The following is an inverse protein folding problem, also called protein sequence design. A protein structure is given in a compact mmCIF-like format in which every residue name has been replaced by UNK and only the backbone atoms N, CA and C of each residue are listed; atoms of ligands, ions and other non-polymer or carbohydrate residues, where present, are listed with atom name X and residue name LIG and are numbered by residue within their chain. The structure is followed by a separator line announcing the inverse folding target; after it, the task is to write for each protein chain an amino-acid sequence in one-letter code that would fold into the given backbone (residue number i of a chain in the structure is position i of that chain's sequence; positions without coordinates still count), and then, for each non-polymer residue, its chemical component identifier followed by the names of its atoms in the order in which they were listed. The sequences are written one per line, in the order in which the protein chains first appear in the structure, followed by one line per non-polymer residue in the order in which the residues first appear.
data_IF_904972112691
#
_entry.id   IF_904972112691
#
_cell.length_a   1.000
_cell.length_b   1.000
_cell.length_c   1.000
_cell.angle_alpha   90.00
_cell.angle_beta   90.00
_cell.angle_gamma   90.00
#
_symmetry.space_group_name_H-M   'P 1'
#
loop_
_entity.id
_entity.type
_entity.pdbx_description
1 polymer ?
#
# COMPACT_ATOMS: atom_id res chain seq x y z
N UNK A 1 -6.94 -20.38 -16.63
CA UNK A 1 -7.65 -18.87 -17.57
C UNK A 1 -6.11 -18.56 -18.02
N UNK A 2 -6.16 -18.52 -19.39
CA UNK A 2 -5.61 -17.71 -20.32
C UNK A 2 -5.50 -16.62 -20.40
N UNK A 3 -4.55 -15.78 -20.29
CA UNK A 3 -4.54 -13.81 -20.45
C UNK A 3 -3.01 -13.72 -21.42
N UNK A 4 -3.35 -12.46 -22.16
CA UNK A 4 -1.79 -12.68 -23.01
C UNK A 4 -1.24 -11.14 -22.71
N UNK A 5 0.38 -10.96 -22.85
CA UNK A 5 0.96 -10.35 -22.74
C UNK A 5 0.84 -8.97 -23.74
N UNK A 6 1.52 -7.62 -23.33
CA UNK A 6 1.87 -6.38 -24.24
C UNK A 6 2.38 -7.53 -25.83
N UNK A 7 2.83 -8.40 -25.40
CA UNK A 7 3.75 -9.08 -26.75
C UNK A 7 2.76 -10.22 -27.41
N UNK A 8 1.46 -10.32 -26.89
CA UNK A 8 0.69 -11.35 -27.35
C UNK A 8 1.11 -12.59 -27.12
N UNK A 9 1.45 -12.71 -26.01
CA UNK A 9 2.59 -13.85 -25.24
C UNK A 9 1.61 -14.43 -24.28
N UNK A 10 1.44 -16.22 -24.13
CA UNK A 10 0.23 -16.47 -23.73
C UNK A 10 1.03 -16.64 -22.27
N UNK A 11 -0.52 -16.32 -20.99
CA UNK A 11 0.37 -16.55 -19.73
C UNK A 11 -0.80 -17.35 -18.95
N UNK A 12 -0.70 -18.36 -18.41
CA UNK A 12 -1.53 -19.74 -17.93
C UNK A 12 -1.79 -19.05 -16.20
N UNK A 13 -3.04 -18.72 -16.06
CA UNK A 13 -3.13 -18.24 -14.34
C UNK A 13 -3.68 -19.41 -13.68
N UNK A 14 -3.73 -19.70 -12.23
CA UNK A 14 -4.37 -20.57 -11.52
C UNK A 14 -5.69 -20.40 -11.73
N UNK A 15 -6.86 -21.36 -11.53
CA UNK A 15 -8.07 -21.28 -11.13
C UNK A 15 -8.70 -20.30 -9.92
N UNK A 16 -8.03 -20.22 -9.33
CA UNK A 16 -8.14 -19.54 -8.03
C UNK A 16 -7.55 -18.13 -7.67
N UNK A 17 -8.34 -17.44 -7.57
CA UNK A 17 -7.44 -16.37 -6.75
C UNK A 17 -7.02 -16.29 -5.72
N UNK A 18 -5.77 -15.89 -4.93
CA UNK A 18 -5.06 -16.30 -3.92
C UNK A 18 -5.13 -14.82 -3.10
N UNK A 19 -5.83 -13.94 -3.46
CA UNK A 19 -6.25 -12.60 -3.01
C UNK A 19 -7.39 -11.85 -3.45
N UNK A 20 -8.02 -11.20 -3.24
CA UNK A 20 -9.45 -10.20 -3.86
C UNK A 20 -9.29 -9.24 -2.79
N UNK A 21 -9.37 -7.80 -3.53
CA UNK A 21 -10.28 -6.73 -3.03
C UNK A 21 -10.89 -6.11 -3.88
N UNK A 22 -11.69 -4.39 -3.62
CA UNK A 22 -12.87 -3.73 -4.07
C UNK A 22 -12.48 -3.16 -5.94
N UNK A 23 -10.97 -3.88 -6.31
CA UNK A 23 -10.91 -3.67 -7.56
C UNK A 23 -10.61 -4.45 -8.47
N UNK A 24 -10.60 -5.83 -7.85
CA UNK A 24 -9.78 -6.84 -8.58
C UNK A 24 -9.09 -7.99 -7.65
N UNK A 25 -8.89 -9.25 -8.43
CA UNK A 25 -8.29 -10.22 -7.91
C UNK A 25 -6.99 -10.38 -8.26
N UNK A 26 -6.11 -11.30 -7.03
CA UNK A 26 -4.73 -11.63 -7.76
C UNK A 26 -4.91 -13.36 -7.75
N UNK A 27 -3.87 -13.71 -9.00
CA UNK A 27 -3.96 -15.17 -9.14
C UNK A 27 -2.16 -15.58 -9.25
N UNK A 28 -2.10 -16.50 -9.56
CA UNK A 28 -1.04 -17.19 -9.19
C UNK A 28 -0.99 -17.27 -10.38
N UNK A 29 0.82 -17.22 -11.41
CA UNK A 29 0.63 -17.68 -12.90
C UNK A 29 1.31 -19.22 -12.66
N UNK A 30 0.78 -20.26 -13.50
CA UNK A 30 0.83 -21.26 -13.61
C UNK A 30 2.33 -21.74 -14.90
N UNK A 31 2.24 -20.14 -16.07
CA UNK A 31 3.07 -20.92 -16.96
C UNK A 31 2.84 -19.06 -17.63
N UNK A 32 4.09 -19.07 -17.71
CA UNK A 32 4.60 -17.23 -18.40
C UNK A 32 6.18 -17.55 -19.10
N UNK A 33 5.67 -16.68 -20.43
CA UNK A 33 7.29 -17.03 -20.84
C UNK A 33 8.75 -16.43 -20.40
N UNK A 34 9.77 -17.18 -20.12
CA UNK A 34 10.78 -17.12 -19.61
C UNK A 34 11.37 -15.26 -18.97
N UNK A 35 10.84 -14.34 -19.79
CA UNK A 35 10.92 -13.39 -19.41
C UNK A 35 10.67 -13.19 -17.87
N UNK A 36 9.60 -13.65 -17.46
CA UNK A 36 8.69 -13.25 -16.64
C UNK A 36 8.84 -14.10 -15.30
N UNK A 37 9.37 -13.97 -14.14
CA UNK A 37 9.88 -14.72 -13.19
C UNK A 37 9.11 -14.44 -12.31
N UNK A 38 8.99 -15.01 -10.80
CA UNK A 38 8.11 -14.88 -9.80
C UNK A 38 7.49 -13.66 -9.87
N UNK A 39 6.33 -14.25 -10.70
CA UNK A 39 5.10 -13.06 -10.74
C UNK A 39 3.66 -13.50 -10.54
N UNK A 40 2.84 -12.37 -9.91
CA UNK A 40 1.57 -12.37 -10.46
C UNK A 40 1.16 -11.96 -11.12
N UNK A 41 -0.41 -11.79 -11.60
CA UNK A 41 -0.98 -10.97 -12.21
C UNK A 41 -2.68 -10.46 -11.48
N UNK A 42 -2.69 -9.21 -11.26
CA UNK A 42 -4.11 -8.65 -10.63
C UNK A 42 -5.07 -8.35 -11.90
N UNK A 43 -6.14 -9.02 -11.93
CA UNK A 43 -7.48 -8.83 -12.61
C UNK A 43 -8.43 -8.01 -12.17
N UNK A 44 -8.60 -7.03 -12.88
CA UNK A 44 -9.80 -6.15 -12.51
C UNK A 44 -11.09 -6.57 -12.81
N UNK A 45 -12.05 -6.30 -11.80
CA UNK A 45 -13.45 -6.80 -11.98
C UNK A 45 -13.87 -5.66 -12.90
N UNK A 46 -15.11 -6.08 -13.56
CA UNK A 46 -15.65 -5.73 -14.63
C UNK A 46 -16.25 -4.57 -15.17
N UNK A 47 -16.03 -4.00 -13.64
CA UNK A 47 -16.70 -2.32 -13.63
C UNK A 47 -15.30 -1.42 -13.50
N UNK A 48 -14.21 -2.15 -13.20
CA UNK A 48 -13.02 -1.20 -12.83
C UNK A 48 -11.64 -1.36 -14.20
N UNK A 49 -12.38 -2.56 -15.42
CA UNK A 49 -11.64 -2.58 -16.48
C UNK A 49 -11.90 -0.91 -17.17
N UNK A 50 -11.45 0.00 -16.90
CA UNK A 50 -11.88 1.24 -17.83
C UNK A 50 -10.60 2.03 -18.82
N UNK A 51 -10.81 2.38 -20.07
CA UNK A 51 -9.89 3.03 -20.81
C UNK A 51 -8.79 3.78 -19.62
N UNK A 52 -9.78 4.54 -18.73
CA UNK A 52 -8.99 5.47 -17.76
C UNK A 52 -7.59 4.63 -17.07
N UNK A 53 -8.23 3.35 -16.54
CA UNK A 53 -7.33 2.34 -15.62
C UNK A 53 -5.92 1.60 -16.70
N UNK A 54 -6.19 1.31 -17.88
CA UNK A 54 -5.93 0.81 -19.14
C UNK A 54 -4.93 2.14 -19.05
N UNK A 55 -4.90 3.06 -19.68
CA UNK A 55 -3.76 4.09 -20.02
C UNK A 55 -2.92 4.45 -18.74
N UNK A 56 -3.74 4.11 -17.06
CA UNK A 56 -2.76 4.76 -16.00
C UNK A 56 -1.89 3.43 -16.38
N UNK A 57 -1.89 1.90 -16.28
CA UNK A 57 -1.03 0.70 -16.43
C UNK A 57 -0.37 0.52 -17.14
N UNK A 58 -0.73 1.17 -18.80
CA UNK A 58 0.66 1.29 -19.61
C UNK A 58 1.41 2.20 -19.34
N UNK A 59 1.31 3.60 -18.95
CA UNK A 59 1.92 4.28 -18.63
C UNK A 59 3.13 3.80 -17.60
N UNK A 60 2.48 3.21 -16.19
CA UNK A 60 3.32 2.95 -15.07
C UNK A 60 4.47 1.65 -15.81
N UNK A 61 3.87 1.05 -16.90
CA UNK A 61 4.58 0.53 -17.41
C UNK A 61 6.29 0.98 -18.01
N UNK A 62 5.93 1.82 -18.60
CA UNK A 62 6.74 2.77 -19.53
C UNK A 62 7.37 3.61 -18.80
N UNK A 63 6.84 4.12 -17.64
CA UNK A 63 7.56 4.50 -16.44
C UNK A 63 8.06 3.99 -15.47
N UNK A 64 8.79 3.16 -14.66
CA UNK A 64 8.83 2.08 -14.20
C UNK A 64 9.81 2.82 -12.60
N UNK A 65 9.88 3.32 -11.52
CA UNK A 65 10.76 4.15 -10.49
C UNK A 65 12.12 3.16 -11.00
N UNK A 66 13.16 3.55 -10.60
CA UNK A 66 14.52 3.33 -10.94
C UNK A 66 14.78 1.96 -10.36
N UNK A 67 14.18 1.58 -9.70
CA UNK A 67 14.42 0.27 -8.47
C UNK A 67 12.98 -0.36 -8.44
N UNK A 68 12.75 -1.21 -8.60
CA UNK A 68 11.47 -2.50 -8.29
C UNK A 68 11.69 -3.31 -6.45
N UNK A 69 13.10 -3.76 -7.48
CA UNK A 69 13.66 -4.49 -6.19
C UNK A 69 14.85 -4.43 -5.52
N UNK A 70 15.17 -4.54 -4.38
CA UNK A 70 16.18 -4.37 -3.37
C UNK A 70 16.18 -5.52 -2.72
N UNK A 71 17.85 -5.40 -1.72
CA UNK A 71 17.69 -5.75 -0.85
C UNK A 71 16.50 -5.65 0.86
N UNK A 72 15.95 -6.79 0.81
CA UNK A 72 14.51 -6.50 1.50
C UNK A 72 13.82 -6.17 1.50
N UNK A 73 13.59 -5.40 -0.14
CA UNK A 73 12.60 -4.81 -0.26
C UNK A 73 11.87 -5.27 -1.83
N UNK A 74 10.95 -5.04 -2.07
CA UNK A 74 10.21 -5.25 -3.58
C UNK A 74 8.95 -4.08 -3.25
N UNK A 75 8.67 -3.89 -4.87
CA UNK A 75 7.19 -2.89 -4.83
C UNK A 75 6.72 -3.54 -6.57
N UNK A 76 5.43 -4.19 -5.68
CA UNK A 76 3.97 -4.70 -6.33
C UNK A 76 4.31 -3.97 -8.05
N UNK A 77 5.57 -3.18 -8.57
CA UNK A 77 4.92 -2.65 -9.77
C UNK A 77 4.80 -3.35 -11.09
N UNK A 78 3.66 -2.15 -12.01
CA UNK A 78 3.00 -3.17 -13.18
C UNK A 78 4.83 -3.05 -13.84
N UNK A 79 4.67 -4.58 -14.08
CA UNK A 79 5.53 -5.12 -15.08
C UNK A 79 5.08 -4.94 -16.45
N UNK A 80 4.02 -5.27 -16.59
CA UNK A 80 3.71 -5.95 -18.72
C UNK A 80 1.67 -5.16 -17.97
N UNK A 81 1.13 -4.98 -19.09
CA UNK A 81 -0.65 -5.28 -18.86
C UNK A 81 -1.14 -6.38 -19.59
N UNK A 82 -2.16 -7.08 -19.39
CA UNK A 82 -2.64 -8.25 -19.50
C UNK A 82 -3.58 -7.81 -20.26
N UNK A 83 -4.73 -8.86 -21.03
CA UNK A 83 -5.37 -8.71 -22.10
C UNK A 83 -6.22 -10.33 -22.51
N UNK A 84 -7.33 -10.23 -22.90
CA UNK A 84 -7.86 -11.84 -23.27
C UNK A 84 -7.22 -12.11 -24.52
N UNK A 85 -8.11 -13.16 -24.80
CA UNK A 85 -7.84 -13.19 -26.64
C UNK A 85 -8.21 -12.63 -27.66
N UNK A 86 -9.03 -11.66 -26.88
CA UNK A 86 -9.79 -10.36 -28.03
C UNK A 86 -9.08 -9.27 -28.17
N UNK A 87 -7.34 -9.04 -27.16
CA UNK A 87 -7.23 -7.98 -27.03
C UNK A 87 -7.72 -6.74 -26.23
N UNK A 88 -9.17 -7.23 -25.58
CA UNK A 88 -9.41 -6.65 -24.55
C UNK A 88 -8.29 -6.64 -23.42
N UNK A 89 -8.74 -5.19 -22.36
CA UNK A 89 -7.43 -4.91 -21.30
C UNK A 89 -8.21 -5.75 -19.96
N UNK A 90 -7.75 -6.49 -19.38
CA UNK A 90 -7.75 -7.26 -18.11
C UNK A 90 -7.44 -7.20 -16.97
N UNK A 91 -6.04 -6.03 -17.25
CA UNK A 91 -5.27 -6.15 -15.47
C UNK A 91 -3.69 -6.29 -16.06
N UNK A 92 -2.37 -6.66 -14.88
CA UNK A 92 -1.43 -6.29 -15.42
C UNK A 92 -0.54 -7.21 -14.25
N UNK A 93 0.36 -7.83 -15.17
CA UNK A 93 1.63 -8.36 -14.55
C UNK A 93 2.44 -7.54 -13.01
N UNK A 94 2.51 -7.86 -11.83
CA UNK A 94 3.30 -7.87 -11.05
C UNK A 94 4.62 -8.90 -10.68
N UNK A 95 5.39 -8.40 -10.21
CA UNK A 95 6.24 -9.01 -9.24
C UNK A 95 5.41 -9.93 -7.94
N UNK A 96 5.47 -11.15 -8.17
CA UNK A 96 4.64 -12.02 -6.66
C UNK A 96 5.37 -11.67 -5.40
N UNK A 97 5.08 -11.40 -4.46
CA UNK A 97 5.87 -11.14 -2.90
C UNK A 97 5.96 -12.19 -2.31
N UNK A 98 7.62 -11.71 -1.25
CA UNK A 98 7.65 -12.55 -0.49
C UNK A 98 7.38 -14.23 -0.11
N UNK A 99 7.84 -15.47 -0.04
CA UNK A 99 6.76 -16.24 0.56
C UNK A 99 6.51 -15.98 1.57
N UNK A 100 5.29 -16.32 2.48
CA UNK A 100 4.68 -16.84 3.81
C UNK A 100 4.65 -15.13 4.38
N UNK A 101 4.79 -14.35 3.58
CA UNK A 101 4.38 -12.60 3.46
C UNK A 101 2.96 -12.41 4.49
N UNK A 102 3.08 -11.49 5.62
CA UNK A 102 1.90 -11.45 5.97
C UNK A 102 1.58 -9.78 5.87
N UNK A 103 0.20 -9.44 5.92
CA UNK A 103 0.00 -7.80 6.02
C UNK A 103 1.01 -7.07 7.56
N UNK A 104 0.99 -6.19 6.93
CA UNK A 104 1.64 -5.30 8.46
C UNK A 104 1.17 -4.91 9.51
N UNK A 105 -0.60 -5.08 9.06
CA UNK A 105 -1.51 -4.84 10.20
C UNK A 105 -1.14 -5.80 11.30
N UNK A 106 -0.60 -6.88 10.67
CA UNK A 106 -0.35 -8.13 12.19
C UNK A 106 0.73 -7.53 13.63
N UNK A 107 1.44 -6.59 12.97
CA UNK A 107 2.14 -5.61 13.84
C UNK A 107 1.72 -4.51 14.32
N UNK A 108 0.93 -3.97 13.88
CA UNK A 108 0.61 -2.49 14.44
C UNK A 108 -0.32 -3.13 15.40
N UNK A 109 -1.40 -3.64 15.44
CA UNK A 109 -1.58 -3.81 17.39
C UNK A 109 -0.88 -3.68 18.18
N UNK A 110 -1.51 -3.85 19.90
CA UNK A 110 -1.01 -3.69 21.06
C UNK A 110 0.02 -5.45 20.95
N UNK A 111 -0.92 -5.88 20.64
CA UNK A 111 -0.30 -7.61 20.97
C UNK A 111 -0.86 -8.27 18.93
N UNK A 112 0.74 -9.13 19.50
CA UNK A 112 0.49 -9.39 18.04
C UNK A 112 -0.67 -10.81 17.58
N UNK A 113 -0.96 -11.22 16.45
CA UNK A 113 -1.89 -12.41 16.46
C UNK A 113 -1.71 -13.67 16.92
N UNK A 114 -1.99 -14.50 18.18
CA UNK A 114 -1.40 -16.09 18.17
C UNK A 114 -1.52 -16.97 17.13
N UNK A 115 -2.11 -16.51 15.63
CA UNK A 115 -1.70 -16.87 14.47
C UNK A 115 -0.70 -16.93 13.85
N UNK A 116 0.65 -16.15 14.51
CA UNK A 116 1.58 -15.90 13.89
C UNK A 116 2.64 -16.88 14.36
N UNK A 117 3.28 -17.58 13.65
CA UNK A 117 4.47 -18.75 14.16
C UNK A 117 5.31 -17.68 15.12
N UNK A 118 6.33 -19.34 15.67
CA UNK A 118 6.68 -18.50 16.79
C UNK A 118 8.20 -17.61 16.38
N UNK A 119 8.85 -17.51 15.10
CA UNK A 119 9.32 -16.75 14.66
C UNK A 119 9.37 -15.32 14.81
N UNK A 120 7.92 -15.19 14.21
CA UNK A 120 7.11 -13.35 14.38
C UNK A 120 7.35 -13.15 15.69
N UNK A 121 7.05 -14.26 17.42
CA UNK A 121 7.11 -13.58 18.17
C UNK A 121 8.96 -13.25 18.69
N UNK A 122 9.53 -14.18 18.10
CA UNK A 122 11.22 -14.35 18.53
C UNK A 122 11.57 -12.91 17.82
N UNK A 123 11.17 -12.15 16.82
CA UNK A 123 11.86 -11.15 16.61
C UNK A 123 11.02 -9.85 17.08
N UNK A 124 9.84 -10.12 16.76
CA UNK A 124 8.80 -8.39 16.76
C UNK A 124 8.03 -8.49 17.93
N UNK A 125 7.71 -9.14 19.06
CA UNK A 125 7.05 -9.24 20.42
C UNK A 125 7.94 -8.09 21.06
N UNK A 126 7.02 -6.98 21.39
CA UNK A 126 7.52 -5.73 22.05
C UNK A 126 7.72 -6.15 23.30
N UNK A 127 7.37 -7.51 24.23
CA UNK A 127 8.04 -8.03 25.55
C UNK A 127 9.65 -8.32 25.32
N UNK A 128 9.96 -8.42 23.70
CA UNK A 128 11.22 -8.88 23.44
C UNK A 128 12.56 -7.58 24.15
N UNK A 129 11.91 -6.43 24.33
CA UNK A 129 12.80 -4.98 24.59
C UNK A 129 13.95 -5.00 23.47
N UNK A 130 14.92 -4.76 23.56
CA UNK A 130 15.75 -3.82 22.86
C UNK A 130 15.85 -4.74 21.00
N UNK A 131 15.82 -6.31 21.43
CA UNK A 131 16.04 -6.83 20.24
C UNK A 131 14.91 -6.70 19.06
N UNK A 132 13.72 -6.73 19.37
CA UNK A 132 12.76 -6.01 19.01
C UNK A 132 12.35 -4.97 18.53
N UNK A 133 12.86 -3.97 19.62
CA UNK A 133 13.15 -2.40 19.18
C UNK A 133 13.86 -2.41 17.99
N UNK A 134 15.02 -3.13 17.69
CA UNK A 134 16.21 -3.36 16.82
C UNK A 134 15.49 -3.50 15.37
N UNK A 135 15.09 -4.93 15.57
CA UNK A 135 14.34 -5.48 14.36
C UNK A 135 13.02 -4.32 13.67
N UNK A 136 11.93 -3.76 14.65
CA UNK A 136 11.12 -2.94 14.11
C UNK A 136 11.74 -1.91 13.46
N UNK A 137 12.99 -1.08 14.39
CA UNK A 137 13.81 -0.58 13.42
C UNK A 137 14.11 -0.26 11.82
N UNK A 138 14.72 -1.60 11.46
CA UNK A 138 14.95 -2.37 10.39
C UNK A 138 13.85 -2.76 9.40
N UNK A 139 12.91 -2.96 9.78
CA UNK A 139 11.74 -3.14 9.04
C UNK A 139 11.27 -1.15 8.62
N UNK A 140 11.07 -0.52 9.57
CA UNK A 140 10.87 0.64 9.05
C UNK A 140 11.89 1.45 8.00
N UNK A 141 12.99 0.40 8.41
CA UNK A 141 14.22 1.04 7.07
C UNK A 141 13.93 0.41 5.97
N UNK A 142 13.45 -1.11 5.72
CA UNK A 142 12.89 -1.65 4.61
C UNK A 142 12.29 -1.15 4.14
N UNK A 143 11.21 -0.70 4.49
CA UNK A 143 10.09 0.64 3.90
C UNK A 143 10.11 1.69 3.57
N UNK A 144 10.88 2.27 4.34
CA UNK A 144 11.29 3.59 4.08
C UNK A 144 12.25 3.54 2.94
N UNK A 145 12.73 2.86 2.20
CA UNK A 145 13.82 2.58 1.51
C UNK A 145 12.72 2.88 -0.28
N UNK A 146 12.11 1.30 -0.26
CA UNK A 146 10.60 2.08 -1.71
C UNK A 146 10.09 2.96 -2.04
N UNK A 147 9.70 3.38 -0.31
CA UNK A 147 8.99 4.80 -0.99
C UNK A 147 9.69 6.18 -1.37
N UNK A 148 10.65 5.81 -0.45
CA UNK A 148 11.88 7.18 -1.41
C UNK A 148 12.13 6.90 -2.86
N UNK A 149 12.53 5.48 -3.08
CA UNK A 149 12.25 5.83 -4.42
C UNK A 149 11.79 6.37 -5.69
N UNK A 150 10.31 5.41 -5.09
CA UNK A 150 9.05 6.18 -5.51
C UNK A 150 9.09 7.87 -5.95
N UNK A 151 9.49 8.48 -4.20
CA UNK A 151 9.40 10.10 -4.41
C UNK A 151 10.82 10.34 -5.08
N UNK A 152 11.57 9.57 -5.00
CA UNK A 152 12.35 10.53 -6.12
C UNK A 152 12.26 10.67 -7.46
N UNK A 153 11.33 9.72 -7.65
CA UNK A 153 11.10 10.26 -9.65
C UNK A 153 10.30 11.58 -9.72
N UNK A 154 9.47 11.96 -8.54
CA UNK A 154 8.74 13.34 -8.30
C UNK A 154 7.42 13.65 -9.12
N UNK A 155 7.31 11.73 -9.63
CA UNK A 155 5.86 12.08 -10.09
C UNK A 155 5.10 10.88 -9.71
N UNK A 156 5.23 10.42 -8.50
CA UNK A 156 4.22 9.22 -7.54
C UNK A 156 3.81 9.71 -6.10
N UNK A 157 2.44 9.79 -5.72
CA UNK A 157 2.01 9.73 -4.56
C UNK A 157 1.33 8.65 -4.34
N UNK A 158 1.72 7.87 -3.22
CA UNK A 158 1.00 6.49 -2.80
C UNK A 158 -0.62 6.54 -2.40
N UNK A 159 -0.65 7.89 -1.76
CA UNK A 159 -2.11 8.00 -1.60
C UNK A 159 -2.77 7.49 -0.48
N UNK A 160 -2.84 6.02 -0.65
CA UNK A 160 -3.44 5.35 0.08
C UNK A 160 -2.63 4.35 1.08
N UNK A 161 -1.47 4.45 1.26
CA UNK A 161 -0.29 4.13 2.42
C UNK A 161 -0.82 4.06 3.16
N UNK A 162 -0.94 2.63 3.85
CA UNK A 162 -1.38 1.73 5.24
C UNK A 162 -0.80 0.50 4.90
N UNK A 163 -0.74 0.43 6.60
CA UNK A 163 -0.47 -1.85 6.98
C UNK A 163 -0.83 -2.24 5.95
N UNK A 164 -2.10 -2.66 5.61
CA UNK A 164 -2.49 -3.59 4.73
C UNK A 164 -2.31 -3.81 2.89
N UNK A 165 -1.72 -2.57 2.68
CA UNK A 165 -0.29 -2.36 1.69
C UNK A 165 0.58 -2.58 1.41
N UNK A 166 0.97 -3.06 2.94
CA UNK A 166 2.56 -3.65 2.59
C UNK A 166 2.75 -5.31 3.83
N UNK A 167 3.06 -5.61 2.77
CA UNK A 167 3.59 -7.21 3.07
C UNK A 167 4.96 -7.71 3.46
N UNK A 168 5.01 -8.08 4.99
CA UNK A 168 5.85 -8.56 5.51
C UNK A 168 6.39 -10.08 5.64
N UNK A 169 7.77 -10.34 6.06
CA UNK A 169 8.02 -11.58 6.09
C UNK A 169 8.80 -11.84 7.93
N UNK A 170 8.55 -12.53 8.39
CA UNK A 170 9.00 -12.85 9.81
C UNK A 170 10.72 -12.23 10.12
N UNK A 171 11.17 -12.51 8.98
CA UNK A 171 12.77 -11.85 8.67
C UNK A 171 12.58 -10.57 8.09
N UNK A 172 11.71 -9.81 8.27
CA UNK A 172 11.70 -8.02 7.84
C UNK A 172 11.93 -8.09 6.72
N UNK A 173 11.69 -8.69 5.10
CA UNK A 173 11.86 -8.23 4.14
C UNK A 173 10.18 -7.95 4.11
N UNK A 174 10.54 -6.52 2.89
CA UNK A 174 9.11 -5.76 2.56
C UNK A 174 8.68 -5.78 1.33
N UNK A 175 7.24 -6.29 0.97
CA UNK A 175 6.83 -5.99 -0.37
C UNK A 175 5.72 -4.92 0.21
N UNK A 176 5.49 -3.87 -0.77
CA UNK A 176 4.87 -2.48 -0.87
C UNK A 176 3.90 -3.18 -2.28
N UNK A 177 2.50 -3.16 -2.12
CA UNK A 177 1.26 -3.46 -2.73
C UNK A 177 0.56 -2.68 -3.15
N UNK A 178 -0.65 -2.82 -3.77
CA UNK A 178 -1.74 -1.94 -4.69
C UNK A 178 -1.28 -0.57 -5.29
N UNK A 179 0.22 -0.57 -6.28
CA UNK A 179 0.58 0.74 -6.86
C UNK A 179 -0.17 1.44 -8.25
N UNK A 180 -1.04 0.25 -8.45
CA UNK A 180 -2.32 0.56 -8.99
C UNK A 180 -3.61 2.22 -8.71
N UNK A 181 -3.32 2.29 -6.94
CA UNK A 181 -3.68 2.92 -6.54
C UNK A 181 -3.23 4.55 -6.54
N UNK A 182 -1.48 4.36 -6.51
CA UNK A 182 -0.78 5.78 -7.24
C UNK A 182 -1.38 6.60 -7.66
N UNK A 183 -1.22 7.89 -7.27
CA UNK A 183 -1.51 9.60 -8.19
C UNK A 183 0.02 9.42 -8.95
N UNK A 184 -0.67 9.73 -10.17
CA UNK A 184 0.69 10.21 -11.06
C UNK A 184 0.49 11.16 -11.62
N UNK A 185 1.63 12.12 -11.60
CA UNK A 185 1.98 13.53 -11.80
C UNK A 185 3.13 13.69 -12.82
N UNK A 186 3.18 14.99 -13.55
CA UNK A 186 4.20 15.40 -14.20
C UNK A 186 4.33 16.75 -14.15
N UNK A 187 5.17 17.55 -13.50
CA UNK A 187 5.16 18.38 -12.78
C UNK A 187 4.05 19.19 -11.85
N UNK A 188 3.17 20.08 -12.21
CA UNK A 188 2.27 20.41 -11.75
C UNK A 188 0.98 20.00 -12.31
N UNK A 189 1.48 19.10 -13.34
CA UNK A 189 -0.01 18.32 -14.21
C UNK A 189 -0.39 17.29 -13.79
N UNK A 190 -1.47 16.94 -13.27
CA UNK A 190 -1.89 14.99 -12.44
C UNK A 190 -2.46 14.55 -13.74
N UNK A 191 -1.84 13.25 -14.34
CA UNK A 191 -1.98 12.83 -15.41
C UNK A 191 -3.42 11.87 -14.72
N UNK A 192 -2.63 11.08 -13.53
CA UNK A 192 -3.75 9.96 -13.46
C UNK A 192 -3.81 10.20 -11.87
N UNK A 193 -5.40 10.41 -11.53
CA UNK A 193 -5.67 10.46 -10.16
C UNK A 193 -5.61 9.37 -9.21
N UNK A 194 -5.37 9.28 -7.88
CA UNK A 194 -5.22 8.11 -7.31
C UNK A 194 -6.47 7.66 -6.89
N UNK A 195 -6.89 6.29 -6.58
CA UNK A 195 -8.44 5.87 -6.74
C UNK A 195 -8.87 5.74 -5.31
N UNK A 196 -7.52 5.56 -4.11
CA UNK A 196 -8.61 5.10 -2.55
C UNK A 196 -7.27 6.28 -1.94
N UNK A 197 -8.30 6.27 -0.73
CA UNK A 197 -7.52 7.39 0.60
C UNK A 197 -8.42 6.61 1.85
N UNK A 198 -7.81 6.09 2.31
CA UNK A 198 -8.55 5.72 4.07
C UNK A 198 -8.11 6.61 5.32
N UNK A 199 -9.55 7.02 5.34
CA UNK A 199 -9.62 8.11 6.64
C UNK A 199 -8.45 7.98 7.48
N UNK A 200 -8.58 7.12 8.52
CA UNK A 200 -7.71 7.15 8.92
C UNK A 200 -5.68 7.20 8.45
N UNK A 201 -5.44 7.19 7.31
CA UNK A 201 -3.86 7.88 7.00
C UNK A 201 -3.96 9.09 6.14
N UNK A 202 -5.18 9.94 6.15
CA UNK A 202 -5.54 11.18 5.33
C UNK A 202 -4.97 12.49 6.20
N UNK A 203 -3.92 13.41 5.76
CA UNK A 203 -3.79 14.26 6.46
C UNK A 203 -4.23 15.33 7.17
N UNK A 204 -4.62 15.91 8.34
CA UNK A 204 -5.59 16.48 8.81
C UNK A 204 -5.68 18.07 8.24
N UNK A 205 -4.65 18.42 7.21
CA UNK A 205 -4.94 19.66 6.52
C UNK A 205 -6.14 19.52 5.61
N UNK A 206 -6.84 17.91 4.88
CA UNK A 206 -7.10 17.75 3.93
C UNK A 206 -8.56 17.50 4.66
N UNK A 207 -8.89 17.50 5.64
CA UNK A 207 -10.17 17.48 6.14
C UNK A 207 -11.40 17.99 5.93
N UNK A 208 -10.38 19.55 5.97
CA UNK A 208 -11.52 20.74 5.91
C UNK A 208 -12.13 20.82 4.37
N UNK A 209 -11.47 20.11 3.40
CA UNK A 209 -12.19 20.10 1.66
C UNK A 209 -12.95 19.35 1.57
N UNK A 210 -13.55 18.62 2.61
CA UNK A 210 -14.72 17.29 2.44
C UNK A 210 -14.27 16.22 2.88
N UNK A 211 -14.62 15.42 3.38
CA UNK A 211 -14.40 14.04 4.39
C UNK A 211 -14.95 13.63 3.24
N UNK A 212 -14.34 11.88 3.23
CA UNK A 212 -14.62 10.79 2.48
C UNK A 212 -14.60 11.32 0.77
N UNK A 213 -13.80 12.36 -0.10
CA UNK A 213 -13.38 12.67 -1.11
C UNK A 213 -12.36 12.96 -1.40
N UNK A 214 -11.37 12.04 -2.26
CA UNK A 214 -9.96 12.01 -2.55
C UNK A 214 -10.09 13.22 -3.58
N UNK A 215 -9.57 14.55 -3.25
CA UNK A 215 -9.00 15.67 -3.58
C UNK A 215 -8.73 15.90 -5.47
N UNK A 216 -9.39 16.15 -5.99
CA UNK A 216 -9.44 15.83 -7.36
C UNK A 216 -7.91 16.68 -7.80
N UNK A 217 -7.25 16.88 -6.81
CA UNK A 217 -5.73 17.92 -7.02
C UNK A 217 -4.88 17.21 -7.19
N UNK A 218 -3.58 18.05 -7.91
CA UNK A 218 -2.51 17.42 -7.51
C UNK A 218 -2.05 16.95 -6.09
N UNK A 219 -1.92 15.93 -5.62
CA UNK A 219 -1.18 15.77 -4.42
C UNK A 219 0.75 15.66 -4.69
N UNK A 220 1.04 16.52 -3.67
CA UNK A 220 2.54 16.85 -3.40
C UNK A 220 2.59 14.90 -2.52
N UNK A 221 4.13 14.39 -2.26
CA UNK A 221 4.52 13.36 -1.56
C UNK A 221 4.60 14.18 -0.02
N UNK A 222 4.38 14.89 0.24
CA UNK A 222 3.87 15.41 1.68
C UNK A 222 2.64 14.75 2.06
N UNK A 223 1.76 14.84 1.37
CA UNK A 223 0.96 13.74 1.76
C UNK A 223 0.84 12.69 2.22
N UNK A 224 1.77 11.84 1.88
CA UNK A 224 2.30 10.59 1.64
C UNK A 224 3.12 10.55 3.79
N UNK A 225 3.59 11.45 3.75
CA UNK A 225 4.33 11.83 4.81
C UNK A 225 3.72 11.44 6.31
N UNK A 226 2.45 12.16 6.25
CA UNK A 226 1.50 11.96 7.27
C UNK A 226 1.05 10.27 7.61
N UNK A 227 0.92 9.62 6.76
CA UNK A 227 0.30 8.28 6.45
C UNK A 227 1.80 6.97 6.87
N UNK A 228 2.82 7.75 6.61
CA UNK A 228 4.16 7.00 6.44
C UNK A 228 4.63 7.25 7.88
N UNK A 229 4.65 8.30 8.68
CA UNK A 229 4.62 8.75 10.15
C UNK A 229 3.52 7.72 10.88
N UNK A 230 2.38 7.83 10.55
CA UNK A 230 1.35 7.00 11.40
C UNK A 230 1.63 5.48 11.49
N UNK A 231 1.87 4.96 10.28
CA UNK A 231 2.25 3.54 10.13
C UNK A 231 3.68 3.41 10.81
N UNK A 232 4.70 3.67 11.03
CA UNK A 232 5.94 3.72 11.39
C UNK A 232 5.43 3.74 13.19
N UNK A 233 4.85 4.64 13.51
CA UNK A 233 4.37 4.69 14.89
C UNK A 233 3.70 3.49 14.89
N UNK A 234 2.47 2.89 14.62
CA UNK A 234 2.03 2.19 14.85
C UNK A 234 3.07 0.50 14.80
N UNK A 235 4.38 0.59 14.10
CA UNK A 235 5.20 -0.04 14.13
C UNK A 235 5.89 -0.27 15.54
N UNK A 236 6.10 0.81 15.73
CA UNK A 236 7.01 0.61 17.12
C UNK A 236 6.38 0.64 18.22
N UNK A 237 5.04 1.37 18.66
CA UNK A 237 3.96 1.43 19.95
C UNK A 237 3.08 0.75 19.54
N UNK A 238 2.06 -0.11 18.34
CA UNK A 238 1.13 -1.01 18.59
C UNK A 238 -0.27 -0.50 18.51
N UNK A 239 -0.25 0.88 18.31
CA UNK A 239 -1.54 1.60 18.13
C UNK A 239 -1.37 2.78 17.38
N UNK A 240 -2.22 3.53 16.82
CA UNK A 240 -2.68 4.43 15.94
C UNK A 240 -2.22 6.03 16.76
N UNK A 241 -1.29 6.24 16.08
CA UNK A 241 -0.63 7.76 16.58
C UNK A 241 -2.35 8.74 17.71
N UNK A 242 -3.11 8.34 17.07
CA UNK A 242 -4.40 9.66 17.64
C UNK A 242 -5.67 8.89 18.23
N UNK A 243 -4.65 7.66 18.99
CA UNK A 243 -5.97 6.79 19.85
C UNK A 243 -5.66 7.45 21.48
N UNK A 244 -7.28 8.03 21.49
CA UNK A 244 -7.30 9.25 22.70
C UNK A 244 -8.60 9.33 22.97
N UNK A 245 -9.06 9.24 24.25
CA UNK A 245 -10.64 9.91 24.54
C UNK A 245 -10.03 11.30 24.71
N UNK A 246 -10.69 12.34 23.60
CA UNK A 246 -11.21 13.43 23.80
C UNK A 246 -12.00 13.92 24.48
N UNK A 247 -11.82 15.40 25.50
CA UNK A 247 -12.97 15.83 26.11
C UNK A 247 -14.20 16.76 25.26
N UNK A 248 -13.82 16.99 24.52
CA UNK A 248 -15.05 17.15 23.02
C UNK A 248 -15.83 16.18 23.24
N UNK A 249 -16.98 16.51 22.91
CA UNK A 249 -18.07 15.20 22.21
C UNK A 249 -17.59 15.89 20.58
N UNK A 250 -17.64 14.01 20.52
CA UNK A 250 -17.13 13.79 19.03
C UNK A 250 -18.31 13.63 18.17
N UNK A 251 -18.43 13.53 16.89
CA UNK A 251 -19.90 12.90 15.99
C UNK A 251 -20.09 11.79 15.85
N UNK A 252 -21.17 10.76 16.55
CA UNK A 252 -21.34 9.57 16.63
C UNK A 252 -21.15 8.92 15.25
N UNK A 253 -21.20 9.41 14.13
CA UNK A 253 -21.42 9.10 12.86
C UNK A 253 -20.18 8.90 12.54
N UNK A 254 -18.54 8.96 12.79
CA UNK A 254 -17.14 8.96 12.39
C UNK A 254 -16.62 7.70 13.71
N UNK A 255 -15.45 7.25 12.93
CA UNK A 255 -14.61 6.83 13.73
C UNK A 255 -14.10 7.69 14.54
N UNK A 256 -13.66 7.48 15.64
CA UNK A 256 -13.02 8.10 17.24
C UNK A 256 -11.24 9.25 16.65
N UNK A 257 -10.81 7.77 15.95
CA UNK A 257 -9.41 8.04 14.99
C UNK A 257 -9.62 9.36 14.26
N UNK A 258 -10.53 8.86 13.22
CA UNK A 258 -10.54 9.99 12.44
C UNK A 258 -11.36 11.45 13.04
N UNK A 259 -11.85 11.73 13.96
CA UNK A 259 -12.42 12.78 14.57
C UNK A 259 -11.36 13.66 15.39
N UNK A 260 -10.57 12.25 15.68
CA UNK A 260 -9.19 13.20 16.46
C UNK A 260 -8.16 13.71 15.63
N UNK A 261 -7.82 12.95 14.58
CA UNK A 261 -6.82 13.48 13.05
C UNK A 261 -7.45 15.34 12.96
N UNK A 262 -9.10 14.55 12.33
CA UNK A 262 -9.46 15.78 11.51
C UNK A 262 -9.69 17.01 12.64
N UNK A 263 -9.70 17.19 13.88
CA UNK A 263 -9.43 17.98 14.84
C UNK A 263 -8.01 18.47 15.79
N UNK A 264 -7.12 17.69 15.05
CA UNK A 264 -5.56 17.59 15.47
C UNK A 264 -5.47 17.21 16.49
N UNK A 265 -6.01 16.02 17.37
CA UNK A 265 -6.08 15.88 18.62
C UNK A 265 -4.94 14.44 19.04
N UNK A 266 -3.50 14.71 18.84
CA UNK A 266 -2.14 14.59 18.83
C UNK A 266 -2.06 14.22 20.73
N UNK A 267 -1.76 13.10 21.44
CA UNK A 267 -1.67 13.26 22.67
C UNK A 267 -0.23 13.69 22.91
N UNK A 268 0.55 13.83 22.33
CA UNK A 268 1.63 14.80 22.62
C UNK A 268 2.46 15.82 21.27
N UNK A 269 0.56 16.31 21.16
CA UNK A 269 0.53 17.55 20.67
C UNK A 269 0.16 19.16 21.35
N UNK A 270 0.05 20.09 20.33
CA UNK A 270 -0.27 21.34 20.78
C UNK A 270 -1.32 21.34 21.20
N UNK A 271 -2.37 20.78 20.92
CA UNK A 271 -3.71 20.67 21.65
C UNK A 271 -4.13 19.13 22.68
N UNK A 272 -2.92 18.72 23.25
CA UNK A 272 -3.07 17.51 24.44
C UNK A 272 -3.97 17.77 25.10
N UNK A 273 -4.37 18.96 25.83
CA UNK A 273 -5.17 19.59 27.06
C UNK A 273 -6.78 19.39 26.30
N UNK A 274 -6.66 19.14 25.33
CA UNK A 274 -8.19 18.50 25.40
C UNK A 274 -8.47 16.96 25.36
N UNK A 275 -7.73 16.15 25.20
CA UNK A 275 -7.71 15.23 25.41
C UNK A 275 -7.09 14.05 26.82
#
# INVERSE_FOLDING_TARGET
MDVYSSKHEKIVLANDAFSSGGEGEVRNVISAPSRFNNICVKLYYHKKKTIEQEKKIKYMVQNPPQKVKGNGFMIGWPLDYVTDAGGKFMGFIMPLAYPDSKQLITLTAPKMSKKLGPEWFARFDRANGKSSLVARLKLINNIAIPIHILHSTNKYVLKDFKPENVLITHDGKVTIVDMDSVQISEGSKMLFPGTAATPNYIPPEYYSKGIGKSPNIPLEKSWDNFAIGVVFYQILFGLHPYVATPWVQLDANSSEIFQNIAQNLFPFGPNQQKI
#
